data_IF_551625440373
#
_entry.id   IF_551625440373
#
_cell.length_a   1.000
_cell.length_b   1.000
_cell.length_c   1.000
_cell.angle_alpha   90.00
_cell.angle_beta   90.00
_cell.angle_gamma   90.00
#
_symmetry.space_group_name_H-M   'P 1'
#
loop_
_entity.id
_entity.type
_entity.pdbx_description
1 polymer ?
#
# COMPACT_ATOMS: atom_id res chain seq x y z
N UNK A 1 -22.05 22.43 31.33
CA UNK A 1 -22.89 21.05 32.27
C UNK A 1 -24.23 20.99 31.99
N UNK A 2 -24.32 20.34 30.35
CA UNK A 2 -26.28 20.82 29.98
C UNK A 2 -26.37 19.32 29.55
N UNK A 3 -27.77 19.38 29.74
CA UNK A 3 -28.64 18.38 28.93
C UNK A 3 -28.42 17.04 28.60
N UNK A 4 -27.23 17.13 27.62
CA UNK A 4 -26.70 16.18 26.72
C UNK A 4 -26.48 14.90 27.32
N UNK A 5 -26.54 15.00 29.06
CA UNK A 5 -25.46 13.82 29.99
C UNK A 5 -26.89 13.09 30.77
N UNK A 6 -28.50 13.04 29.71
CA UNK A 6 -29.22 12.68 30.98
C UNK A 6 -30.18 11.83 29.76
N UNK A 7 -29.63 11.40 28.19
CA UNK A 7 -29.81 10.55 27.32
C UNK A 7 -29.33 9.51 26.95
N UNK A 8 -27.91 9.25 27.71
CA UNK A 8 -27.28 8.74 27.68
C UNK A 8 -27.40 7.51 28.51
N UNK A 9 -27.82 8.00 29.66
CA UNK A 9 -27.92 6.63 30.42
C UNK A 9 -29.87 5.96 30.87
N UNK A 10 -30.88 6.25 29.70
CA UNK A 10 -31.98 5.22 29.54
C UNK A 10 -31.80 3.97 28.96
N UNK A 11 -30.56 4.27 28.25
CA UNK A 11 -30.40 2.63 27.41
C UNK A 11 -29.64 1.32 27.70
N UNK A 12 -29.16 1.47 29.62
CA UNK A 12 -28.70 0.37 29.86
C UNK A 12 -29.67 -0.17 30.33
N UNK A 13 -30.40 -1.38 30.24
CA UNK A 13 -31.02 -2.68 30.83
C UNK A 13 -30.58 -4.07 29.95
N UNK A 14 -30.07 -4.94 30.56
CA UNK A 14 -29.56 -6.16 29.63
C UNK A 14 -30.68 -7.35 29.66
N UNK A 15 -30.96 -7.64 28.09
CA UNK A 15 -31.02 -9.63 28.11
C UNK A 15 -30.81 -10.08 26.76
N UNK A 16 -30.09 -11.06 26.70
CA UNK A 16 -30.03 -11.89 26.18
C UNK A 16 -29.36 -12.26 25.07
N UNK A 17 -27.81 -12.63 24.56
CA UNK A 17 -28.04 -14.05 24.13
C UNK A 17 -27.26 -13.71 22.50
N UNK A 18 -26.06 -13.67 22.21
CA UNK A 18 -25.85 -14.60 20.79
C UNK A 18 -24.73 -13.62 20.00
N UNK A 19 -23.50 -14.59 19.83
CA UNK A 19 -22.74 -13.82 18.72
C UNK A 19 -21.65 -12.41 18.63
N UNK A 20 -20.56 -13.00 18.19
CA UNK A 20 -19.43 -12.38 17.82
C UNK A 20 -19.44 -11.34 16.87
N UNK A 21 -18.93 -10.04 17.11
CA UNK A 21 -17.56 -9.34 16.25
C UNK A 21 -17.33 -8.27 16.37
N UNK A 22 -15.80 -7.95 16.62
CA UNK A 22 -14.72 -7.01 16.08
C UNK A 22 -14.88 -5.94 17.00
N UNK A 23 -13.58 -5.27 17.57
CA UNK A 23 -13.09 -4.27 18.12
C UNK A 23 -12.29 -3.47 17.08
N UNK A 24 -13.34 -2.18 15.82
CA UNK A 24 -13.05 -1.24 15.18
C UNK A 24 -13.27 0.14 15.46
N UNK A 25 -14.31 -0.17 15.91
CA UNK A 25 -15.47 1.36 16.45
C UNK A 25 -14.75 2.23 17.06
N UNK A 26 -14.26 1.96 18.42
CA UNK A 26 -13.71 2.92 19.72
C UNK A 26 -12.26 3.28 19.21
N UNK A 27 -11.52 2.83 18.63
CA UNK A 27 -10.23 3.49 18.54
C UNK A 27 -10.21 4.54 17.37
N UNK A 28 -11.31 4.91 16.62
CA UNK A 28 -11.38 6.20 15.98
C UNK A 28 -11.99 7.79 16.22
N UNK A 29 -12.88 7.40 17.44
CA UNK A 29 -13.47 8.37 18.27
C UNK A 29 -12.37 8.98 19.29
N UNK A 30 -11.90 8.01 20.01
CA UNK A 30 -10.45 8.08 20.87
C UNK A 30 -9.59 9.43 20.08
N UNK A 31 -8.94 9.25 18.71
CA UNK A 31 -7.98 9.96 17.96
C UNK A 31 -8.74 11.10 17.74
N UNK A 32 -9.97 11.28 17.45
CA UNK A 32 -10.53 12.50 16.96
C UNK A 32 -10.78 13.81 18.09
N UNK A 33 -11.19 13.31 19.27
CA UNK A 33 -11.20 14.09 20.43
C UNK A 33 -9.86 14.75 20.97
N UNK A 34 -8.90 13.63 20.91
CA UNK A 34 -6.99 14.29 20.97
C UNK A 34 -6.80 15.25 20.11
N UNK A 35 -7.44 15.29 19.23
CA UNK A 35 -6.56 16.30 18.15
C UNK A 35 -7.28 17.82 18.37
N UNK A 36 -8.03 18.26 19.07
CA UNK A 36 -8.98 19.41 18.90
C UNK A 36 -8.67 19.63 20.00
N UNK A 37 -7.73 19.59 21.64
CA UNK A 37 -7.68 19.77 23.00
C UNK A 37 -6.42 20.95 22.70
N UNK A 38 -5.45 20.37 21.54
CA UNK A 38 -4.27 21.15 21.73
C UNK A 38 -4.21 22.55 20.69
N UNK A 39 -5.68 23.14 20.47
CA UNK A 39 -5.80 24.16 19.65
C UNK A 39 -6.30 25.44 20.62
N UNK A 40 -6.68 25.17 21.61
CA UNK A 40 -7.22 26.23 23.17
C UNK A 40 -5.82 26.63 24.03
N UNK A 41 -5.03 26.54 23.83
CA UNK A 41 -4.11 26.99 24.88
C UNK A 41 -3.94 28.77 24.15
N UNK A 42 -4.87 29.24 25.09
CA UNK A 42 -4.71 30.92 25.78
C UNK A 42 -3.34 31.80 24.72
N UNK A 43 -3.72 32.47 23.64
CA UNK A 43 -2.99 33.50 23.42
C UNK A 43 -3.11 34.72 25.01
N UNK A 44 -2.45 34.57 25.98
CA UNK A 44 -2.56 35.80 26.53
C UNK A 44 -1.68 37.15 26.42
N UNK A 45 -2.61 37.71 25.93
CA UNK A 45 -2.38 39.07 25.28
C UNK A 45 -1.91 39.68 26.55
N UNK A 46 -0.88 39.78 26.82
CA UNK A 46 -0.25 40.60 27.91
C UNK A 46 0.21 41.79 27.08
N UNK A 47 -0.74 43.03 27.11
CA UNK A 47 -0.52 44.80 27.11
C UNK A 47 0.57 45.08 27.32
N UNK A 48 1.34 44.95 27.10
CA UNK A 48 2.78 45.49 27.84
C UNK A 48 2.61 47.31 27.00
N UNK A 49 3.11 48.33 28.55
CA UNK A 49 2.62 49.85 27.66
C UNK A 49 3.67 49.84 27.03
N UNK A 50 3.49 50.49 26.00
CA UNK A 50 4.58 51.23 24.84
C UNK A 50 5.57 52.39 25.17
N UNK A 51 6.65 51.69 26.27
CA UNK A 51 7.40 52.26 26.84
C UNK A 51 7.94 53.52 25.43
N UNK A 52 7.77 54.48 25.41
CA UNK A 52 8.53 55.79 24.32
C UNK A 52 10.06 55.98 25.24
N UNK A 53 11.01 55.16 25.28
CA UNK A 53 12.32 55.08 25.59
C UNK A 53 12.86 55.94 25.02
N UNK A 54 13.45 57.16 24.86
CA UNK A 54 14.68 57.33 23.78
C UNK A 54 15.88 56.14 24.57
N UNK A 55 16.01 55.74 23.32
CA UNK A 55 16.80 54.46 23.32
C UNK A 55 18.30 55.36 23.13
N UNK A 56 18.91 56.13 23.80
CA UNK A 56 20.55 56.09 24.07
C UNK A 56 20.92 54.78 24.01
N UNK A 57 21.61 54.13 22.17
CA UNK A 57 21.99 53.14 22.29
C UNK A 57 22.89 52.70 23.37
N UNK A 58 23.24 51.78 24.23
CA UNK A 58 23.77 51.32 25.39
C UNK A 58 25.15 50.90 23.92
N UNK A 59 26.31 51.56 23.66
CA UNK A 59 27.47 51.09 23.15
C UNK A 59 28.04 50.70 24.14
N UNK A 60 28.84 49.57 24.04
CA UNK A 60 29.63 49.64 25.61
C UNK A 60 30.26 50.77 24.94
N UNK A 61 31.57 51.33 25.80
CA UNK A 61 32.39 52.56 25.25
C UNK A 61 33.42 52.28 24.30
N UNK A 62 32.95 51.74 22.83
CA UNK A 62 33.72 51.86 21.72
C UNK A 62 34.81 52.62 21.75
N UNK A 63 36.39 51.98 21.88
CA UNK A 63 37.51 53.01 21.57
C UNK A 63 37.00 53.89 20.25
N UNK A 64 37.33 55.57 20.17
CA UNK A 64 36.91 56.24 19.49
C UNK A 64 37.59 56.14 18.54
N UNK A 65 38.92 55.81 18.18
CA UNK A 65 39.49 55.23 17.39
C UNK A 65 38.60 54.04 16.36
N UNK A 66 38.22 53.14 17.11
CA UNK A 66 37.27 51.88 16.10
C UNK A 66 36.22 52.69 15.62
N UNK A 67 35.49 53.10 15.90
CA UNK A 67 34.63 53.95 15.06
C UNK A 67 35.04 54.58 14.41
N UNK A 68 35.88 55.47 14.24
CA UNK A 68 36.48 56.40 13.49
C UNK A 68 36.94 55.40 11.76
N UNK A 69 37.83 54.15 12.46
CA UNK A 69 38.04 53.37 11.62
C UNK A 69 36.72 52.68 10.85
N UNK A 70 35.60 52.52 11.44
CA UNK A 70 34.25 51.96 11.05
C UNK A 70 33.81 53.06 9.49
N UNK A 71 33.88 54.57 10.35
CA UNK A 71 33.68 55.35 9.27
C UNK A 71 34.05 55.28 7.75
N UNK A 72 35.48 55.39 8.07
CA UNK A 72 36.61 55.34 6.84
C UNK A 72 36.06 53.70 6.24
N UNK A 73 36.23 53.00 6.83
CA UNK A 73 36.00 51.84 6.25
C UNK A 73 34.64 51.82 5.29
N UNK A 74 33.55 52.13 6.03
CA UNK A 74 31.95 52.50 5.37
C UNK A 74 32.39 53.18 3.41
N UNK A 75 33.27 54.35 3.36
CA UNK A 75 33.00 54.83 2.42
C UNK A 75 34.21 54.25 1.28
N UNK A 76 33.71 54.83 -0.18
CA UNK A 76 33.67 54.04 -1.66
C UNK A 76 35.20 54.12 -1.25
N UNK A 77 35.88 53.42 -2.08
CA UNK A 77 37.46 53.13 -2.38
C UNK A 77 38.11 51.91 -1.51
N UNK A 78 38.73 51.27 -2.44
CA UNK A 78 39.70 50.29 -2.21
C UNK A 78 41.30 50.62 -1.55
N UNK A 79 41.52 52.11 -1.53
CA UNK A 79 43.25 52.43 -0.36
C UNK A 79 42.12 53.09 0.66
N UNK A 80 43.66 53.29 0.91
CA UNK A 80 43.21 53.81 2.45
C UNK A 80 43.37 55.59 2.23
N UNK A 81 44.56 55.98 1.39
CA UNK A 81 44.55 57.35 0.48
C UNK A 81 43.26 57.99 -0.21
N UNK A 82 42.47 56.84 -1.33
CA UNK A 82 41.05 57.10 -1.71
C UNK A 82 40.04 57.59 -0.19
N UNK A 83 39.83 56.72 0.60
CA UNK A 83 39.18 56.67 1.55
C UNK A 83 39.36 58.30 1.99
N UNK A 84 40.70 58.44 2.52
CA UNK A 84 41.28 59.81 3.64
C UNK A 84 40.39 60.77 2.19
N UNK A 85 41.12 60.89 1.06
CA UNK A 85 40.75 61.60 -0.05
C UNK A 85 39.65 62.32 0.50
N UNK A 86 38.29 61.26 -0.27
CA UNK A 86 37.24 61.43 -0.02
C UNK A 86 36.75 62.17 0.68
N UNK A 87 37.54 62.25 1.94
CA UNK A 87 36.86 62.72 3.59
C UNK A 87 37.61 64.11 3.34
N UNK A 88 38.54 64.23 3.32
CA UNK A 88 39.50 65.73 2.86
C UNK A 88 38.63 66.37 1.94
N UNK A 89 38.50 66.03 0.87
CA UNK A 89 37.76 66.30 -0.13
C UNK A 89 36.84 67.19 -0.11
N UNK A 90 35.50 66.30 0.40
CA UNK A 90 34.34 66.42 0.39
C UNK A 90 34.25 67.75 1.87
N UNK A 91 35.33 67.46 3.20
CA UNK A 91 35.34 68.15 3.75
C UNK A 91 35.47 70.02 3.47
N UNK A 92 36.48 69.53 2.59
CA UNK A 92 37.03 70.87 1.97
C UNK A 92 36.13 71.95 1.20
N UNK A 93 35.69 70.76 0.04
CA UNK A 93 34.78 71.76 -0.52
C UNK A 93 33.21 72.21 0.22
N UNK A 94 33.09 71.11 1.40
CA UNK A 94 32.12 72.05 2.05
C UNK A 94 32.48 73.05 2.68
N UNK A 95 33.40 73.15 3.28
CA UNK A 95 34.13 74.58 3.89
C UNK A 95 34.02 75.50 2.73
N UNK A 96 34.81 75.26 1.36
CA UNK A 96 34.80 76.71 0.33
C UNK A 96 33.37 76.75 -0.07
N UNK A 97 32.41 76.13 -0.23
CA UNK A 97 30.71 76.08 -0.03
C UNK A 97 30.63 77.06 0.88
N UNK A 98 30.67 77.01 1.98
CA UNK A 98 29.86 77.62 3.17
C UNK A 98 31.00 79.11 2.86
N UNK A 99 32.30 79.13 3.03
CA UNK A 99 33.34 80.25 2.90
C UNK A 99 32.85 81.33 1.63
N UNK A 100 32.33 80.76 0.21
CA UNK A 100 32.04 81.49 -0.99
C UNK A 100 30.56 82.05 -0.82
N UNK A 101 30.10 81.51 0.13
CA UNK A 101 28.28 81.77 0.04
C UNK A 101 28.07 81.14 -1.14
N UNK A 102 28.28 80.05 -1.40
CA UNK A 102 27.78 79.33 -2.61
C UNK A 102 26.25 78.50 -1.93
N UNK A 103 26.39 78.21 -0.52
CA UNK A 103 25.28 77.72 -0.28
C UNK A 103 24.49 79.30 0.73
N UNK A 104 23.36 79.20 -0.02
CA UNK A 104 22.62 80.47 0.36
C UNK A 104 21.47 79.65 1.60
N UNK A 105 21.20 80.19 2.71
CA UNK A 105 20.12 79.56 4.07
C UNK A 105 18.68 80.37 2.87
N UNK A 106 18.39 79.74 2.42
CA UNK A 106 16.85 80.59 1.91
C UNK A 106 15.41 79.54 2.53
N UNK A 107 14.32 79.83 2.19
CA UNK A 107 12.95 79.04 2.77
C UNK A 107 13.39 77.45 2.02
N UNK A 108 14.08 76.99 0.89
CA UNK A 108 13.93 75.65 0.72
C UNK A 108 14.69 74.85 1.14
N UNK A 109 15.65 75.55 1.79
CA UNK A 109 16.75 74.71 2.80
C UNK A 109 16.14 74.11 3.92
N UNK A 110 15.70 74.77 4.35
CA UNK A 110 14.44 74.05 5.55
C UNK A 110 13.37 72.82 4.93
N UNK A 111 13.12 73.41 3.55
CA UNK A 111 12.05 71.91 3.15
C UNK A 111 13.11 70.87 3.04
N UNK A 112 14.31 71.07 2.66
CA UNK A 112 15.65 70.42 1.93
C UNK A 112 16.34 69.10 3.49
N UNK A 113 16.19 69.85 4.76
CA UNK A 113 16.69 69.42 6.01
C UNK A 113 15.42 68.35 6.32
N UNK A 114 14.31 69.16 6.24
CA UNK A 114 13.18 68.24 6.78
C UNK A 114 12.84 66.74 5.44
N UNK A 115 13.06 67.48 4.47
CA UNK A 115 12.46 65.55 3.57
C UNK A 115 14.13 64.81 3.61
N UNK A 116 15.05 65.67 3.70
CA UNK A 116 16.42 64.59 3.59
C UNK A 116 16.35 63.55 5.41
N UNK A 117 16.25 64.70 6.21
CA UNK A 117 15.49 63.47 7.78
C UNK A 117 14.19 62.11 7.36
N UNK A 118 13.37 62.80 6.61
CA UNK A 118 12.23 61.95 6.41
C UNK A 118 12.99 60.68 5.67
N UNK A 119 13.73 61.03 4.84
CA UNK A 119 14.29 60.05 3.98
C UNK A 119 15.11 59.18 4.55
N UNK A 120 16.15 59.59 5.84
CA UNK A 120 16.89 58.80 6.28
C UNK A 120 15.71 58.12 6.98
N UNK A 121 14.77 58.38 7.99
CA UNK A 121 13.61 57.60 8.54
C UNK A 121 13.51 56.80 7.74
N UNK A 122 12.84 56.71 6.68
CA UNK A 122 12.19 55.96 5.61
C UNK A 122 13.26 54.51 5.41
N UNK A 123 14.41 55.12 5.01
CA UNK A 123 15.57 53.68 4.74
C UNK A 123 15.75 53.25 5.52
N UNK A 124 15.71 53.26 7.35
CA UNK A 124 15.92 52.89 8.31
C UNK A 124 14.76 51.65 8.15
N UNK A 125 13.87 52.19 8.42
CA UNK A 125 12.41 51.29 8.42
C UNK A 125 11.28 51.08 7.14
N UNK A 126 11.45 51.32 6.59
CA UNK A 126 10.88 50.83 5.01
C UNK A 126 11.19 49.84 4.37
N UNK A 127 12.98 50.49 4.20
CA UNK A 127 14.05 49.11 3.44
C UNK A 127 13.45 48.09 4.20
N UNK A 128 14.27 47.44 5.17
CA UNK A 128 13.71 46.00 5.96
C UNK A 128 12.93 45.37 5.55
N UNK A 129 11.56 46.29 5.57
CA UNK A 129 10.35 46.08 5.50
C UNK A 129 9.64 45.43 4.18
N UNK A 130 10.17 46.12 3.08
CA UNK A 130 10.28 46.17 2.10
C UNK A 130 10.82 44.79 1.53
N UNK A 131 12.60 44.79 2.12
CA UNK A 131 13.28 43.72 1.56
C UNK A 131 12.37 42.19 1.97
N UNK A 132 12.01 42.02 3.09
CA UNK A 132 11.54 41.12 3.49
C UNK A 132 10.34 40.60 3.16
N UNK A 133 9.31 41.66 2.41
CA UNK A 133 8.32 41.55 1.54
C UNK A 133 8.76 40.50 0.36
N UNK A 134 9.62 41.83 -0.35
CA UNK A 134 10.39 41.12 -1.63
C UNK A 134 10.75 39.76 -1.95
N UNK A 135 11.83 39.32 -0.93
CA UNK A 135 12.30 37.92 -0.47
C UNK A 135 10.93 37.13 -0.89
N UNK A 136 9.65 37.27 0.63
CA UNK A 136 8.85 36.67 0.61
C UNK A 136 8.09 36.49 -0.72
N UNK A 137 7.68 37.15 -1.63
CA UNK A 137 6.90 36.69 -2.94
C UNK A 137 8.02 35.98 -3.45
N UNK A 138 9.37 36.40 -4.13
CA UNK A 138 10.39 36.52 -4.85
C UNK A 138 10.12 34.50 -4.77
N UNK A 139 10.59 34.56 -2.93
CA UNK A 139 10.40 32.96 -2.84
C UNK A 139 9.00 31.99 -3.09
N UNK A 140 7.19 32.60 -3.41
CA UNK A 140 6.77 31.81 -3.53
C UNK A 140 6.56 31.89 -4.72
N UNK A 141 6.85 32.59 -5.66
CA UNK A 141 6.79 32.57 -7.38
C UNK A 141 7.87 31.12 -7.31
N UNK A 142 9.23 31.14 -6.45
CA UNK A 142 10.14 30.23 -7.32
C UNK A 142 9.90 28.65 -6.49
N UNK A 143 8.65 28.67 -5.24
CA UNK A 143 7.97 27.41 -4.95
C UNK A 143 6.94 27.11 -5.87
N UNK A 144 6.16 28.20 -6.33
CA UNK A 144 5.01 27.45 -7.10
C UNK A 144 5.50 27.22 -8.15
N UNK A 145 6.79 27.77 -9.15
CA UNK A 145 7.55 26.95 -10.36
C UNK A 145 7.68 25.79 -10.04
N UNK A 146 9.01 25.75 -9.07
CA UNK A 146 9.27 24.19 -8.93
C UNK A 146 8.14 23.44 -8.21
N UNK A 147 7.21 23.75 -7.78
CA UNK A 147 6.36 22.57 -7.54
C UNK A 147 5.45 22.37 -8.71
N UNK A 148 5.41 23.27 -9.71
CA UNK A 148 4.36 22.91 -10.74
C UNK A 148 5.23 22.31 -11.59
N UNK A 149 6.65 22.28 -11.33
CA UNK A 149 7.46 21.24 -12.52
C UNK A 149 7.51 20.19 -12.28
N UNK A 150 8.04 19.98 -10.82
CA UNK A 150 7.54 18.85 -10.21
C UNK A 150 6.69 17.64 -10.42
N UNK A 151 5.31 18.18 -10.53
CA UNK A 151 3.91 17.94 -10.34
C UNK A 151 3.57 17.65 -12.11
N UNK A 152 4.32 18.32 -12.99
CA UNK A 152 4.13 18.00 -14.83
C UNK A 152 5.11 16.81 -14.97
N UNK A 153 6.54 16.77 -14.56
CA UNK A 153 6.88 15.40 -14.55
C UNK A 153 6.20 14.40 -14.06
N UNK A 154 5.11 14.25 -12.61
CA UNK A 154 4.75 13.55 -12.05
C UNK A 154 3.48 12.41 -12.80
N UNK A 155 2.63 14.01 -13.16
CA UNK A 155 1.84 13.67 -14.37
C UNK A 155 1.72 12.70 -15.42
N UNK A 156 2.93 13.48 -16.24
CA UNK A 156 3.75 12.69 -17.20
C UNK A 156 4.43 11.07 -17.09
N UNK A 157 4.56 10.67 -15.63
CA UNK A 157 5.21 9.82 -15.42
C UNK A 157 3.79 8.68 -15.22
N UNK A 158 2.97 9.15 -14.57
CA UNK A 158 1.95 8.47 -14.11
C UNK A 158 1.04 7.87 -15.37
N UNK A 159 0.87 9.02 -16.32
CA UNK A 159 0.33 9.08 -17.85
C UNK A 159 1.38 7.71 -18.48
N UNK A 160 2.77 7.75 -18.19
CA UNK A 160 3.80 6.49 -18.87
C UNK A 160 3.27 5.38 -18.01
N UNK A 161 3.37 5.25 -17.31
CA UNK A 161 2.63 4.02 -16.26
C UNK A 161 1.43 3.85 -16.75
N UNK A 162 0.09 4.12 -17.06
CA UNK A 162 -1.13 3.86 -17.55
C UNK A 162 -0.91 3.37 -19.15
N UNK A 163 0.00 3.95 -19.64
CA UNK A 163 0.21 3.59 -21.31
C UNK A 163 0.97 2.16 -21.24
N UNK A 164 1.94 1.92 -20.35
CA UNK A 164 2.75 0.67 -20.34
C UNK A 164 1.39 -0.27 -19.80
N UNK A 165 1.13 0.04 -19.06
CA UNK A 165 -0.14 -1.38 -18.66
C UNK A 165 -1.45 -1.95 -20.44
N UNK A 166 -1.42 -0.72 -20.65
CA UNK A 166 -2.30 -0.87 -22.64
C UNK A 166 -1.11 -1.85 -23.07
N UNK A 167 0.10 -1.51 -23.13
CA UNK A 167 1.08 -2.69 -24.01
C UNK A 167 0.69 -3.76 -23.83
N UNK A 168 0.25 -4.25 -22.28
CA UNK A 168 0.34 -5.73 -22.19
C UNK A 168 -1.26 -6.33 -23.00
N UNK A 169 -2.24 -5.69 -23.22
CA UNK A 169 -3.15 -5.56 -23.60
C UNK A 169 -3.67 -6.93 -24.73
N UNK A 170 -2.81 -6.27 -25.85
CA UNK A 170 -2.38 -7.33 -26.49
C UNK A 170 -1.98 -8.53 -26.62
N UNK A 171 -0.81 -9.08 -25.80
CA UNK A 171 -0.23 -10.15 -25.52
C UNK A 171 -1.57 -10.93 -25.01
N UNK A 172 -2.46 -10.30 -23.91
CA UNK A 172 -3.24 -10.97 -23.15
C UNK A 172 -4.42 -11.38 -23.94
N UNK A 173 -4.65 -10.89 -24.50
CA UNK A 173 -5.76 -11.06 -26.24
C UNK A 173 -5.38 -11.89 -26.93
N UNK A 174 -3.87 -12.21 -27.57
CA UNK A 174 -3.50 -13.34 -28.05
C UNK A 174 -3.57 -14.23 -27.03
N UNK A 175 -2.93 -14.48 -26.11
CA UNK A 175 -3.48 -15.53 -25.60
C UNK A 175 -4.80 -15.84 -25.24
N UNK A 176 -5.99 -15.46 -25.14
CA UNK A 176 -6.79 -15.61 -24.90
C UNK A 176 -7.45 -16.16 -26.09
N UNK A 177 -6.95 -16.16 -27.14
CA UNK A 177 -7.21 -16.54 -28.41
C UNK A 177 -7.02 -17.76 -28.81
N UNK A 178 -5.65 -17.97 -27.97
CA UNK A 178 -4.14 -19.16 -28.28
C UNK A 178 -5.52 -19.85 -27.23
N UNK A 179 -6.06 -19.95 -25.78
CA UNK A 179 -6.28 -20.93 -25.28
C UNK A 179 -8.10 -21.38 -25.59
N UNK A 180 -8.49 -20.15 -26.49
CA UNK A 180 -9.74 -20.90 -27.07
C UNK A 180 -9.56 -21.98 -28.19
N UNK A 181 -8.10 -21.85 -28.75
CA UNK A 181 -7.67 -22.87 -29.35
C UNK A 181 -7.25 -24.05 -28.85
N UNK A 182 -6.80 -24.04 -27.85
CA UNK A 182 -5.91 -25.08 -26.93
C UNK A 182 -7.61 -25.92 -26.24
N UNK A 183 -8.51 -25.05 -25.92
CA UNK A 183 -9.38 -25.89 -24.93
C UNK A 183 -10.52 -26.72 -26.51
N UNK A 184 -10.57 -25.43 -27.46
CA UNK A 184 -11.51 -26.48 -28.81
C UNK A 184 -10.40 -27.88 -28.91
N UNK A 185 -9.57 -27.85 -29.68
CA UNK A 185 -8.28 -29.40 -29.71
C UNK A 185 -8.94 -30.26 -28.52
N UNK A 186 -8.47 -29.58 -27.40
CA UNK A 186 -8.30 -30.98 -26.06
C UNK A 186 -10.14 -31.17 -26.01
N UNK A 187 -11.61 -30.49 -26.00
CA UNK A 187 -12.40 -31.09 -26.22
C UNK A 187 -12.56 -32.14 -27.33
N UNK A 188 -12.21 -31.51 -28.18
CA UNK A 188 -12.35 -32.64 -29.39
C UNK A 188 -11.34 -34.35 -29.04
N UNK A 189 -10.59 -34.22 -28.51
CA UNK A 189 -9.59 -35.16 -28.15
C UNK A 189 -9.83 -35.91 -27.36
N UNK A 190 -10.71 -35.37 -26.22
CA UNK A 190 -11.21 -36.16 -24.92
C UNK A 190 -12.86 -36.53 -25.64
N UNK A 191 -13.24 -35.94 -26.40
CA UNK A 191 -14.32 -36.58 -26.97
C UNK A 191 -14.20 -38.30 -27.91
N UNK A 192 -13.28 -37.97 -29.07
CA UNK A 192 -12.73 -39.05 -29.24
C UNK A 192 -12.66 -39.86 -28.26
N UNK A 193 -11.42 -39.66 -27.23
CA UNK A 193 -11.15 -40.71 -26.26
C UNK A 193 -12.72 -41.72 -25.48
N UNK A 194 -13.27 -40.36 -25.06
CA UNK A 194 -14.41 -40.89 -24.29
C UNK A 194 -15.59 -41.82 -25.34
N UNK A 195 -15.72 -41.72 -26.71
CA UNK A 195 -15.95 -42.74 -27.96
C UNK A 195 -15.52 -44.15 -27.68
N UNK A 196 -13.79 -44.00 -27.56
CA UNK A 196 -13.32 -44.62 -27.95
C UNK A 196 -13.87 -46.04 -26.17
N UNK A 197 -13.45 -45.23 -25.30
CA UNK A 197 -14.15 -45.99 -23.82
C UNK A 197 -15.27 -46.47 -23.82
N UNK A 198 -16.50 -45.37 -24.66
CA UNK A 198 -17.89 -46.41 -24.30
C UNK A 198 -17.73 -47.46 -25.45
N UNK A 199 -17.48 -47.68 -26.82
CA UNK A 199 -17.43 -48.57 -27.52
C UNK A 199 -16.65 -50.09 -26.28
N UNK A 200 -15.27 -49.51 -26.39
CA UNK A 200 -14.37 -50.74 -25.38
C UNK A 200 -14.98 -51.17 -24.39
N UNK A 201 -16.32 -50.63 -23.38
CA UNK A 201 -16.96 -50.57 -22.25
C UNK A 201 -18.07 -51.58 -22.76
N UNK A 202 -18.71 -51.51 -23.86
CA UNK A 202 -20.29 -52.34 -23.98
C UNK A 202 -19.11 -53.37 -24.79
N UNK A 203 -18.20 -53.73 -25.52
CA UNK A 203 -17.59 -54.78 -25.52
C UNK A 203 -16.97 -55.49 -24.48
N UNK A 204 -16.57 -54.92 -23.57
CA UNK A 204 -16.06 -56.02 -22.45
C UNK A 204 -17.57 -56.31 -21.64
N UNK A 205 -18.48 -55.24 -21.39
CA UNK A 205 -19.98 -56.08 -21.07
C UNK A 205 -20.54 -56.97 -21.64
N UNK A 206 -20.35 -57.08 -22.90
CA UNK A 206 -20.90 -58.43 -23.88
C UNK A 206 -20.27 -59.16 -23.81
N UNK A 207 -18.83 -59.90 -23.23
CA UNK A 207 -17.65 -60.68 -23.18
C UNK A 207 -18.28 -60.82 -21.69
N UNK A 208 -18.09 -60.32 -20.73
CA UNK A 208 -18.49 -60.65 -19.66
C UNK A 208 -19.69 -61.66 -19.08
N UNK A 209 -20.67 -60.71 -19.74
CA UNK A 209 -22.22 -61.95 -19.85
C UNK A 209 -21.87 -63.21 -20.85
N UNK A 210 -20.95 -62.94 -22.07
CA UNK A 210 -20.82 -64.38 -22.33
C UNK A 210 -20.15 -65.72 -21.63
N UNK A 211 -18.94 -64.43 -20.82
CA UNK A 211 -18.61 -65.70 -19.90
C UNK A 211 -19.31 -66.25 -18.18
N UNK A 212 -20.12 -65.38 -18.41
CA UNK A 212 -20.63 -65.43 -17.06
C UNK A 212 -22.31 -66.39 -17.30
N UNK A 213 -22.53 -66.49 -18.79
CA UNK A 213 -23.15 -67.53 -19.30
C UNK A 213 -22.69 -68.95 -19.24
N UNK A 214 -21.50 -68.82 -19.99
CA UNK A 214 -20.75 -70.61 -19.91
C UNK A 214 -20.28 -70.83 -18.55
N UNK A 215 -20.16 -70.38 -17.24
CA UNK A 215 -19.85 -70.02 -15.79
C UNK A 215 -20.90 -70.90 -15.43
N UNK A 216 -22.50 -70.18 -15.89
CA UNK A 216 -23.81 -71.10 -15.48
C UNK A 216 -23.70 -72.14 -15.84
N UNK A 217 -23.44 -72.27 -17.55
CA UNK A 217 -23.54 -73.67 -17.72
C UNK A 217 -23.00 -74.81 -17.76
N UNK A 218 -21.46 -74.16 -17.53
CA UNK A 218 -20.71 -75.40 -16.63
C UNK A 218 -21.12 -75.76 -15.39
N UNK A 219 -21.96 -74.99 -14.38
CA UNK A 219 -22.46 -75.12 -12.80
C UNK A 219 -23.73 -75.98 -13.00
N UNK A 220 -24.71 -75.84 -14.23
CA UNK A 220 -25.94 -76.44 -14.16
C UNK A 220 -25.16 -77.73 -14.63
N UNK A 221 -24.52 -78.20 -15.83
CA UNK A 221 -24.19 -79.49 -16.27
C UNK A 221 -23.30 -80.01 -15.03
N UNK A 222 -22.01 -79.67 -14.30
CA UNK A 222 -21.98 -80.20 -12.78
C UNK A 222 -22.96 -80.73 -11.91
N UNK A 223 -24.22 -79.94 -11.45
CA UNK A 223 -25.08 -80.09 -10.88
C UNK A 223 -26.28 -81.27 -11.66
N UNK A 224 -26.11 -81.50 -12.79
CA UNK A 224 -27.14 -82.14 -13.71
C UNK A 224 -26.36 -83.77 -13.51
N UNK A 225 -24.67 -83.82 -13.81
CA UNK A 225 -24.04 -85.29 -13.90
C UNK A 225 -23.53 -85.58 -12.41
N UNK A 226 -23.66 -84.77 -11.00
CA UNK A 226 -23.59 -84.73 -10.04
C UNK A 226 -24.95 -85.52 -9.32
N UNK A 227 -26.31 -84.95 -9.97
CA UNK A 227 -27.05 -85.61 -9.47
C UNK A 227 -27.60 -87.16 -10.24
N UNK A 228 -27.16 -87.22 -11.74
CA UNK A 228 -27.35 -87.94 -12.15
C UNK A 228 -26.08 -89.08 -11.41
N UNK A 229 -25.30 -89.11 -11.35
CA UNK A 229 -24.09 -89.75 -10.79
C UNK A 229 -24.61 -90.53 -9.29
N UNK A 230 -25.05 -89.48 -8.51
CA UNK A 230 -25.82 -89.92 -7.33
C UNK A 230 -27.03 -90.87 -7.69
N UNK A 231 -27.84 -90.44 -8.24
CA UNK A 231 -29.04 -91.70 -8.51
C UNK A 231 -28.47 -92.61 -9.41
N UNK A 232 -27.47 -92.73 -9.88
CA UNK A 232 -27.07 -94.15 -10.07
C UNK A 232 -26.22 -95.16 -9.57
N UNK A 233 -25.61 -94.80 -8.60
CA UNK A 233 -25.09 -94.89 -7.21
C UNK A 233 -25.84 -95.34 -6.22
N UNK A 234 -27.37 -94.80 -6.28
CA UNK A 234 -28.00 -95.13 -5.00
C UNK A 234 -29.42 -96.31 -5.78
N UNK A 235 -29.44 -96.27 -7.13
CA UNK A 235 -29.79 -97.72 -7.50
C UNK A 235 -28.99 -98.59 -7.55
N UNK A 236 -27.58 -98.60 -7.46
CA UNK A 236 -26.67 -99.76 -7.60
C UNK A 236 -26.25 -100.09 -6.16
N UNK A 237 -26.70 -99.49 -5.47
CA UNK A 237 -26.82 -99.89 -3.63
C UNK A 237 -27.84 -100.76 -3.56
N UNK A 238 -29.12 -100.34 -3.78
CA UNK A 238 -30.32 -101.20 -4.26
C UNK A 238 -30.55 -102.66 -4.91
N UNK A 239 -29.69 -102.65 -5.84
CA UNK A 239 -29.32 -103.93 -6.40
C UNK A 239 -28.87 -105.44 -5.25
N UNK A 240 -29.59 -106.30 -5.21
CA UNK A 240 -29.16 -107.35 -4.59
C UNK A 240 -28.19 -107.88 -4.96
N UNK A 241 -27.64 -107.84 -6.18
CA UNK A 241 -26.49 -108.31 -6.62
C UNK A 241 -25.35 -107.75 -5.97
N UNK A 242 -25.52 -106.66 -6.08
CA UNK A 242 -24.41 -105.78 -5.93
C UNK A 242 -24.39 -105.78 -4.22
N UNK A 243 -24.80 -106.24 -3.16
CA UNK A 243 -25.21 -106.25 -2.29
C UNK A 243 -24.20 -107.59 -1.66
N UNK A 244 -24.95 -108.55 -2.08
CA UNK A 244 -24.19 -109.83 -2.16
C UNK A 244 -22.65 -109.28 -2.48
N UNK A 245 -22.22 -109.03 -3.75
CA UNK A 245 -20.69 -108.72 -4.35
C UNK A 245 -20.17 -108.30 -3.03
N UNK A 246 -20.71 -107.15 -2.04
CA UNK A 246 -20.29 -106.26 -1.05
C UNK A 246 -19.89 -106.89 -0.47
N UNK A 247 -20.96 -108.02 0.22
CA UNK A 247 -20.79 -108.55 1.58
C UNK A 247 -19.52 -109.55 1.42
N UNK A 248 -19.78 -110.29 0.20
CA UNK A 248 -18.69 -111.04 -0.04
C UNK A 248 -17.21 -110.50 0.19
N UNK A 249 -17.04 -109.38 -0.33
CA UNK A 249 -15.51 -108.80 -0.72
C UNK A 249 -15.54 -108.09 0.58
N UNK A 250 -16.10 -107.56 1.68
CA UNK A 250 -15.79 -107.71 3.02
C UNK A 250 -16.02 -108.48 3.88
N UNK A 251 -16.36 -109.62 3.63
CA UNK A 251 -16.03 -110.91 4.59
C UNK A 251 -15.21 -110.84 4.14
N UNK A 252 -14.19 -111.18 2.85
CA UNK A 252 -12.76 -111.28 1.88
C UNK A 252 -11.76 -110.43 3.13
N UNK A 253 -12.03 -109.11 3.12
CA UNK A 253 -11.29 -108.24 3.47
C UNK A 253 -11.52 -108.34 5.15
N UNK A 254 -12.15 -108.55 5.69
CA UNK A 254 -12.58 -109.58 7.31
C UNK A 254 -11.59 -110.30 7.44
N UNK A 255 -11.94 -111.58 6.18
CA UNK A 255 -10.65 -112.50 6.52
C UNK A 255 -9.59 -112.42 6.45
N UNK A 256 -8.85 -111.45 5.33
CA UNK A 256 -7.60 -111.01 5.29
C UNK A 256 -7.32 -110.40 6.69
N UNK A 257 -8.13 -109.45 7.20
CA UNK A 257 -7.29 -108.95 8.23
C UNK A 257 -7.38 -109.91 9.85
N UNK A 258 -7.96 -110.71 9.38
CA UNK A 258 -7.34 -111.93 10.94
C UNK A 258 -6.65 -112.65 10.28
N UNK A 259 -6.55 -113.33 9.07
CA UNK A 259 -5.51 -114.06 8.56
C UNK A 259 -4.03 -113.40 8.83
N UNK A 260 -4.13 -111.87 8.99
CA UNK A 260 -2.73 -110.64 8.99
C UNK A 260 -2.44 -111.06 10.44
N UNK A 261 -2.97 -111.35 11.43
CA UNK A 261 -2.47 -111.32 13.28
C UNK A 261 -2.27 -112.27 13.21
#
# INVERSE_FOLDING_TARGET
MSMINRIALRAARPMGMGMRMAPYIIFVCADVHRRQTKYLQRKNYILTPFRIGLRFASQTPVEPKQKAASIIDALPGNNLLSKTGVLATSTAAAIYGISNGLIVIHDETILLGTFSAFILICVKYIAPLYTEWADGEIKKVGDILNASRVKHVESVNDRIATVSELKNVVKTTEALFELSKETAKLEAEAFVLKQKLAVAHEAKSVLDSWVRFEAQQRQLEQEQLSKTVIDKVNKAIEDPKFQDKVLAESLAEVEKLFAKN
#
